data_IF_700792062533
#
_entry.id   IF_700792062533
#
_cell.length_a   1.000
_cell.length_b   1.000
_cell.length_c   1.000
_cell.angle_alpha   90.00
_cell.angle_beta   90.00
_cell.angle_gamma   90.00
#
_symmetry.space_group_name_H-M   'P 1'
#
loop_
_entity.id
_entity.type
_entity.pdbx_description
1 polymer ?
#
# COMPACT_ATOMS: atom_id res chain seq x y z
N UNK A 1 26.98 11.76 43.10
CA UNK A 1 25.40 12.12 42.42
C UNK A 1 25.62 13.21 41.48
N UNK A 2 25.84 13.32 40.53
CA UNK A 2 25.51 14.65 39.77
C UNK A 2 24.23 14.62 39.14
N UNK A 3 23.25 15.28 38.86
CA UNK A 3 21.96 15.17 38.59
C UNK A 3 22.28 15.29 36.80
N UNK A 4 21.07 14.38 35.96
CA UNK A 4 21.07 14.28 34.66
C UNK A 4 20.46 15.79 34.68
N UNK A 5 20.65 16.56 33.26
CA UNK A 5 19.68 17.90 33.26
C UNK A 5 18.53 16.88 31.84
N UNK A 6 17.60 17.07 32.19
CA UNK A 6 16.19 17.27 31.49
C UNK A 6 16.75 17.77 30.06
N UNK A 7 16.64 17.49 28.85
CA UNK A 7 15.88 17.92 27.65
C UNK A 7 15.04 17.27 27.01
N UNK A 8 13.94 17.93 26.92
CA UNK A 8 12.54 18.11 25.66
C UNK A 8 13.36 18.80 24.62
N UNK A 9 12.66 17.89 23.83
CA UNK A 9 12.45 18.46 22.14
C UNK A 9 13.00 18.01 21.04
N UNK A 10 12.18 16.84 20.32
CA UNK A 10 12.31 16.42 19.31
C UNK A 10 11.15 16.51 18.38
N UNK A 11 11.28 17.49 17.54
CA UNK A 11 9.44 17.28 17.04
C UNK A 11 8.90 16.29 16.30
N UNK A 12 7.64 16.00 16.99
CA UNK A 12 7.27 14.80 16.11
C UNK A 12 6.22 15.05 15.16
N UNK A 13 7.38 15.06 13.98
CA UNK A 13 6.62 15.92 12.47
C UNK A 13 5.86 14.68 12.05
N UNK A 14 4.59 15.10 12.59
CA UNK A 14 3.36 14.53 11.19
C UNK A 14 3.40 14.59 10.21
N UNK A 15 4.65 14.11 9.09
CA UNK A 15 4.77 14.27 7.82
C UNK A 15 3.52 13.08 7.26
N UNK A 16 2.41 13.64 7.32
CA UNK A 16 1.41 13.22 6.32
C UNK A 16 1.87 12.56 4.76
N UNK A 17 2.52 11.27 4.89
CA UNK A 17 2.89 10.97 3.85
C UNK A 17 2.00 10.66 3.16
N UNK A 18 1.90 11.87 2.11
CA UNK A 18 0.84 10.77 0.58
C UNK A 18 1.76 9.73 -0.05
N UNK A 19 0.87 8.70 0.21
CA UNK A 19 1.42 7.42 -0.80
C UNK A 19 1.43 7.77 -2.43
N UNK A 20 2.27 7.94 -2.59
CA UNK A 20 2.82 8.49 -4.10
C UNK A 20 3.08 6.80 -4.56
N UNK A 21 2.02 6.09 -5.19
CA UNK A 21 2.48 5.13 -5.68
C UNK A 21 3.43 4.93 -7.36
N UNK A 22 4.60 5.12 -6.98
CA UNK A 22 5.39 5.42 -8.31
C UNK A 22 5.41 3.78 -8.61
N UNK A 23 4.91 4.12 -10.05
CA UNK A 23 5.35 2.18 -10.78
C UNK A 23 6.66 2.53 -11.06
N UNK A 24 7.59 2.28 -10.34
CA UNK A 24 8.68 2.35 -10.60
C UNK A 24 9.54 0.68 -11.17
N UNK A 25 9.49 0.19 -12.19
CA UNK A 25 10.53 -0.13 -12.87
C UNK A 25 12.27 -0.11 -12.16
N UNK A 26 12.46 -0.43 -10.98
CA UNK A 26 13.73 0.45 -10.90
C UNK A 26 14.91 -0.48 -9.83
N UNK A 27 15.75 -0.73 -10.22
CA UNK A 27 16.45 -1.44 -8.95
C UNK A 27 16.54 -0.59 -7.84
N UNK A 28 15.47 -0.96 -6.66
CA UNK A 28 15.71 -0.71 -5.46
C UNK A 28 16.87 -0.75 -4.83
N UNK A 29 17.67 0.54 -4.35
CA UNK A 29 18.74 -0.11 -3.23
C UNK A 29 18.18 -0.88 -2.28
N UNK A 30 19.79 -1.75 -1.55
CA UNK A 30 19.05 -2.57 -0.74
C UNK A 30 18.78 -2.21 0.50
N UNK A 31 17.69 -2.84 1.21
CA UNK A 31 17.20 -2.03 2.72
C UNK A 31 18.65 -2.31 3.80
N UNK A 32 18.81 -1.53 4.87
CA UNK A 32 19.30 -1.35 5.59
C UNK A 32 19.63 -3.12 6.59
N UNK A 33 20.65 -3.44 6.75
CA UNK A 33 20.53 -4.41 7.62
C UNK A 33 19.41 -5.19 8.47
N UNK A 34 18.94 -3.88 9.42
CA UNK A 34 17.76 -3.71 10.50
C UNK A 34 16.88 -4.70 9.85
N UNK A 35 16.55 -4.30 8.38
CA UNK A 35 14.92 -4.67 7.49
C UNK A 35 15.73 -5.38 6.94
N UNK A 36 16.74 -6.31 6.59
CA UNK A 36 17.14 -7.15 5.55
C UNK A 36 16.24 -8.50 5.14
N UNK A 37 15.76 -8.69 6.24
CA UNK A 37 14.74 -9.92 6.71
C UNK A 37 13.73 -9.46 6.31
N UNK A 38 13.02 -8.35 5.75
CA UNK A 38 11.74 -8.44 4.87
C UNK A 38 12.25 -8.66 3.16
N UNK A 39 13.21 -8.34 2.66
CA UNK A 39 13.49 -8.62 1.63
C UNK A 39 13.22 -9.91 1.67
N UNK A 40 14.04 -10.97 1.65
CA UNK A 40 14.12 -12.31 2.30
C UNK A 40 13.22 -13.07 2.50
N UNK A 41 12.15 -12.66 3.06
CA UNK A 41 10.74 -12.36 3.15
C UNK A 41 9.46 -12.74 2.17
N UNK A 42 9.97 -11.65 1.23
CA UNK A 42 9.37 -10.70 0.25
C UNK A 42 9.33 -11.27 -1.03
N UNK A 43 11.08 -12.21 -0.78
CA UNK A 43 11.36 -13.36 -2.07
C UNK A 43 10.74 -14.54 -1.91
N UNK A 44 11.09 -15.28 -0.68
CA UNK A 44 10.07 -16.51 -0.24
C UNK A 44 8.52 -16.57 -0.18
N UNK A 45 7.68 -15.39 -0.10
CA UNK A 45 6.37 -14.99 -0.79
C UNK A 45 6.39 -15.46 -2.54
N UNK A 46 6.93 -14.96 -2.74
CA UNK A 46 7.60 -14.85 -4.28
C UNK A 46 7.76 -16.52 -5.27
N UNK A 47 9.03 -16.75 -3.95
CA UNK A 47 9.04 -18.15 -4.65
C UNK A 47 7.73 -19.07 -4.50
N UNK A 48 6.72 -18.61 -3.83
CA UNK A 48 5.78 -19.83 -3.38
C UNK A 48 4.11 -19.28 -3.82
N UNK A 49 3.96 -18.63 -4.91
CA UNK A 49 3.35 -18.04 -5.26
C UNK A 49 2.22 -16.85 -4.24
N UNK A 50 2.97 -16.52 -3.43
CA UNK A 50 2.25 -16.19 -2.26
C UNK A 50 1.79 -14.24 -2.20
N UNK A 51 2.94 -13.45 -3.35
CA UNK A 51 3.19 -12.33 -2.93
C UNK A 51 1.85 -11.67 -3.78
N UNK A 52 1.25 -11.07 -3.06
CA UNK A 52 -0.14 -10.54 -3.91
C UNK A 52 0.22 -9.11 -4.11
N UNK A 53 -0.33 -9.03 -5.65
CA UNK A 53 0.21 -8.00 -6.14
C UNK A 53 -1.14 -6.94 -6.14
N UNK A 54 -1.06 -5.67 -6.14
CA UNK A 54 -2.36 -4.96 -6.12
C UNK A 54 -2.63 -4.44 -7.68
N UNK A 55 -3.51 -4.39 -8.11
CA UNK A 55 -4.35 -3.98 -9.38
C UNK A 55 -4.48 -2.58 -8.92
N UNK A 56 -4.51 -2.11 -9.74
CA UNK A 56 -4.86 -0.58 -9.70
C UNK A 56 -6.90 -0.68 -10.64
N UNK A 57 -7.22 -0.31 -9.56
CA UNK A 57 -8.32 0.25 -10.26
C UNK A 57 -8.98 1.10 -10.63
N UNK A 58 -9.68 1.99 -11.89
CA UNK A 58 -9.96 3.14 -12.27
C UNK A 58 -11.28 3.16 -12.14
N UNK A 59 -12.24 4.16 -12.33
CA UNK A 59 -13.43 4.27 -12.36
C UNK A 59 -14.34 4.50 -10.64
N UNK A 60 -15.67 4.58 -10.92
CA UNK A 60 -16.68 3.98 -10.00
C UNK A 60 -16.67 2.85 -9.39
N UNK A 61 -16.90 2.09 -8.58
CA UNK A 61 -17.44 1.19 -7.77
C UNK A 61 -18.51 0.92 -8.32
N UNK A 62 -18.97 -0.51 -8.78
CA UNK A 62 -20.02 -1.32 -9.17
C UNK A 62 -19.66 -2.40 -10.08
N UNK A 63 -20.96 -3.26 -10.79
CA UNK A 63 -21.19 -4.39 -11.65
C UNK A 63 -19.67 -4.33 -12.32
N UNK A 64 -19.41 -3.25 -13.21
CA UNK A 64 -18.28 -3.55 -13.71
C UNK A 64 -17.17 -2.57 -13.22
N UNK A 65 -15.81 -2.99 -13.83
CA UNK A 65 -14.23 -2.68 -13.01
C UNK A 65 -13.26 -2.55 -14.25
N UNK A 66 -12.81 -1.47 -14.54
CA UNK A 66 -11.33 -1.31 -15.56
C UNK A 66 -10.40 -1.66 -14.49
N UNK A 67 -9.99 -2.50 -15.26
CA UNK A 67 -8.42 -3.29 -14.37
C UNK A 67 -7.45 -3.51 -15.35
N UNK A 68 -6.30 -2.96 -15.13
CA UNK A 68 -5.58 -2.86 -16.72
C UNK A 68 -5.58 -2.58 -17.88
N UNK A 69 -6.58 -1.35 -17.93
CA UNK A 69 -6.91 -0.78 -18.94
C UNK A 69 -8.44 -1.48 -20.10
N UNK A 70 -8.89 -2.33 -19.07
CA UNK A 70 -9.49 -3.77 -19.59
C UNK A 70 -11.07 -3.50 -18.54
N UNK A 71 -11.95 -3.80 -19.01
CA UNK A 71 -13.57 -3.72 -18.37
C UNK A 71 -14.00 -5.04 -18.30
N UNK A 72 -14.71 -5.14 -16.97
CA UNK A 72 -14.48 -6.69 -16.78
C UNK A 72 -15.86 -6.38 -15.72
N UNK A 73 -16.78 -7.45 -15.33
CA UNK A 73 -17.09 -7.90 -14.84
C UNK A 73 -16.99 -7.82 -12.88
N UNK A 74 -17.43 -7.50 -12.46
CA UNK A 74 -16.79 -7.02 -10.61
C UNK A 74 -17.53 -7.88 -9.94
N UNK A 75 -16.82 -9.04 -9.51
CA UNK A 75 -17.68 -9.97 -8.33
C UNK A 75 -16.55 -10.18 -7.62
N UNK A 76 -15.11 -9.31 -7.30
CA UNK A 76 -14.81 -9.20 -6.24
C UNK A 76 -14.48 -8.35 -5.24
N UNK A 77 -15.74 -7.40 -5.15
CA UNK A 77 -16.28 -6.14 -3.95
C UNK A 77 -17.45 -6.59 -2.96
N UNK A 78 -17.07 -6.32 -2.06
CA UNK A 78 -17.80 -6.48 -1.25
C UNK A 78 -19.35 -5.46 -1.31
N UNK A 79 -19.51 -4.95 -2.36
CA UNK A 79 -20.48 -4.05 -2.93
C UNK A 79 -22.28 -4.77 -2.95
N UNK A 80 -22.38 -5.08 -2.30
CA UNK A 80 -23.38 -6.44 -2.16
C UNK A 80 -25.06 -5.19 -2.68
N UNK A 81 -24.96 -4.05 -1.92
CA UNK A 81 -26.07 -2.91 -1.93
C UNK A 81 -25.96 -2.70 -3.38
N UNK A 82 -24.73 -2.09 -3.95
CA UNK A 82 -24.62 -0.98 -4.99
C UNK A 82 -24.45 0.19 -4.58
N UNK A 83 -23.99 0.60 -3.70
CA UNK A 83 -23.87 1.89 -3.02
C UNK A 83 -22.59 2.47 -2.71
N UNK A 84 -21.61 1.38 -2.91
CA UNK A 84 -20.47 1.22 -3.64
C UNK A 84 -20.35 2.86 -4.14
N UNK A 85 -20.81 2.80 -5.52
CA UNK A 85 -21.12 3.88 -5.97
C UNK A 85 -22.07 4.80 -6.31
N UNK A 86 -23.19 4.77 -5.23
CA UNK A 86 -24.09 5.59 -5.43
C UNK A 86 -24.01 7.32 -5.53
N UNK A 87 -24.34 8.01 -6.32
CA UNK A 87 -23.94 9.54 -6.37
C UNK A 87 -24.76 9.75 -5.16
N UNK A 88 -25.60 9.56 -4.88
CA UNK A 88 -26.42 10.63 -3.25
C UNK A 88 -26.58 9.83 -1.68
N UNK A 89 -24.95 9.49 -2.12
CA UNK A 89 -24.22 9.22 -1.05
C UNK A 89 -22.74 9.66 -0.92
#
# INVERSE_FOLDING_TARGET
MPCCPDQLSSACDDTSREIRVSTASGSRSPLPLALAWIEEELNDLSTRDLLRKPKLRTGRQGRSVVLDGRTLVNFGSNDYLGYAGDVRL
#
